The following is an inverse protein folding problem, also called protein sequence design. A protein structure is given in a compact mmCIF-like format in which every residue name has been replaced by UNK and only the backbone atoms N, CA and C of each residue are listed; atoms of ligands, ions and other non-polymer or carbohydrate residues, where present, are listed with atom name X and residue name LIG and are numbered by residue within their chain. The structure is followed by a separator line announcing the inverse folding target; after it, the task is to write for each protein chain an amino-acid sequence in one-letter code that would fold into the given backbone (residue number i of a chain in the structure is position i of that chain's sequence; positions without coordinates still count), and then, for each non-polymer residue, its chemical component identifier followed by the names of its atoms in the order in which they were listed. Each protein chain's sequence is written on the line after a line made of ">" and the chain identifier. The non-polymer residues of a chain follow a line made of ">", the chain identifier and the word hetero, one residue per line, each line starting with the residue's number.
data_IF_724077392907
#
_entry.id   IF_724077392907
#
_cell.length_a   1.000
_cell.length_b   1.000
_cell.length_c   1.000
_cell.angle_alpha   90.00
_cell.angle_beta   90.00
_cell.angle_gamma   90.00
#
_symmetry.space_group_name_H-M   'P 1'
#
loop_
_entity.id
_entity.type
_entity.pdbx_description
1 polymer ?
#
# COMPACT_ATOMS: atom_id res chain seq x y z
N UNK A 1 40.34 -57.59 5.54
CA UNK A 1 39.71 -57.61 4.12
C UNK A 1 38.58 -57.29 4.21
N UNK A 2 37.76 -55.97 4.79
CA UNK A 2 36.99 -54.86 3.84
C UNK A 2 35.98 -55.32 2.34
N UNK A 3 34.66 -54.88 2.04
CA UNK A 3 33.80 -53.90 2.25
C UNK A 3 33.09 -53.77 2.60
N UNK A 4 31.73 -53.37 2.51
CA UNK A 4 31.56 -51.96 2.11
C UNK A 4 30.65 -51.03 2.83
N UNK A 5 30.71 -49.34 3.34
CA UNK A 5 29.66 -48.80 4.35
C UNK A 5 29.92 -47.46 3.24
N UNK A 6 28.27 -48.31 2.89
CA UNK A 6 27.63 -47.09 1.85
C UNK A 6 26.23 -46.10 2.55
N UNK A 7 26.07 -45.80 3.42
CA UNK A 7 25.10 -44.81 3.95
C UNK A 7 24.93 -43.79 2.68
N UNK A 8 24.17 -43.97 1.89
CA UNK A 8 23.69 -42.96 0.83
C UNK A 8 22.87 -41.81 2.01
N UNK A 9 23.58 -40.81 1.83
CA UNK A 9 23.50 -39.21 1.87
C UNK A 9 22.13 -38.92 1.74
N UNK A 10 21.88 -38.51 3.29
CA UNK A 10 20.50 -37.89 3.27
C UNK A 10 20.78 -36.41 2.53
N UNK A 11 19.18 -36.52 1.61
CA UNK A 11 19.20 -35.22 0.76
C UNK A 11 19.43 -33.88 2.17
N UNK A 12 20.32 -33.00 2.02
CA UNK A 12 20.12 -31.70 2.72
C UNK A 12 18.49 -30.97 1.92
N UNK A 13 18.01 -30.92 2.59
CA UNK A 13 16.45 -30.21 2.65
C UNK A 13 17.41 -28.47 2.20
N UNK A 14 17.35 -27.80 1.41
CA UNK A 14 17.69 -26.46 1.18
C UNK A 14 16.07 -25.85 1.51
N UNK A 15 16.58 -25.40 3.10
CA UNK A 15 15.31 -24.82 3.95
C UNK A 15 15.08 -22.97 3.47
N UNK A 16 14.35 -23.20 2.27
CA UNK A 16 14.24 -21.86 1.58
C UNK A 16 13.29 -21.26 2.51
N UNK A 17 13.78 -20.34 3.40
CA UNK A 17 13.11 -19.28 4.44
C UNK A 17 12.01 -18.85 3.66
N UNK A 18 11.12 -19.20 2.63
CA UNK A 18 10.27 -18.05 2.21
C UNK A 18 9.71 -17.33 3.65
N UNK A 19 10.05 -16.32 3.53
CA UNK A 19 9.46 -15.32 4.65
C UNK A 19 8.25 -15.07 4.63
N UNK A 20 6.97 -15.39 4.61
CA UNK A 20 5.81 -15.16 4.68
C UNK A 20 5.32 -13.74 4.91
N UNK A 21 4.31 -13.01 4.13
CA UNK A 21 4.43 -11.91 4.70
C UNK A 21 3.46 -11.49 5.92
N UNK A 22 3.56 -10.76 6.91
CA UNK A 22 3.25 -10.14 7.90
C UNK A 22 4.65 -11.43 8.75
N UNK A 23 5.70 -11.60 8.63
CA UNK A 23 6.19 -12.64 9.50
C UNK A 23 7.91 -11.65 9.54
N UNK A 24 8.03 -10.91 8.72
CA UNK A 24 9.34 -10.48 8.82
C UNK A 24 9.44 -9.25 10.01
N UNK A 25 10.71 -9.34 10.52
CA UNK A 25 10.73 -8.24 11.74
C UNK A 25 12.23 -7.32 11.19
N UNK A 26 11.85 -6.11 10.88
CA UNK A 26 12.57 -5.14 10.73
C UNK A 26 13.99 -5.38 11.92
N UNK A 27 15.33 -5.13 11.32
CA UNK A 27 16.66 -4.76 12.07
C UNK A 27 16.40 -3.72 12.56
N UNK A 28 17.45 -3.46 13.61
CA UNK A 28 16.73 -1.95 14.44
C UNK A 28 17.11 -0.78 13.46
N UNK A 29 18.29 -1.28 12.64
CA UNK A 29 19.01 0.15 11.57
C UNK A 29 17.76 0.73 10.74
N UNK A 30 17.32 -0.86 9.93
CA UNK A 30 16.02 -0.70 9.10
C UNK A 30 14.73 -0.05 10.53
N UNK A 31 14.48 -0.33 10.81
CA UNK A 31 13.33 0.17 12.12
C UNK A 31 13.39 1.99 12.33
N UNK A 32 14.60 2.29 12.61
CA UNK A 32 15.32 3.67 12.82
C UNK A 32 15.51 4.71 11.48
N UNK A 33 16.26 3.89 10.69
CA UNK A 33 15.62 4.55 8.97
C UNK A 33 14.20 4.76 8.52
N UNK A 34 13.53 4.02 8.83
CA UNK A 34 12.04 4.23 8.27
C UNK A 34 11.37 5.30 9.38
N UNK A 35 11.61 4.98 10.61
CA UNK A 35 11.39 5.85 11.23
C UNK A 35 11.29 7.34 10.95
N UNK A 36 12.87 7.73 10.82
CA UNK A 36 13.28 8.51 10.80
C UNK A 36 12.75 9.07 9.03
N UNK A 37 12.68 8.49 8.06
CA UNK A 37 12.19 8.82 6.45
C UNK A 37 10.70 8.88 6.82
N UNK A 38 9.57 8.20 7.48
CA UNK A 38 8.00 8.77 7.83
C UNK A 38 8.09 10.28 8.79
N UNK A 39 8.70 10.58 9.26
CA UNK A 39 8.97 11.95 10.04
C UNK A 39 9.06 13.13 9.18
N UNK A 40 10.04 13.20 8.26
CA UNK A 40 9.74 14.09 6.96
C UNK A 40 8.48 14.39 6.24
N UNK A 41 8.22 15.93 5.99
CA UNK A 41 7.90 16.40 5.20
C UNK A 41 8.29 16.04 3.96
N UNK A 42 7.02 15.99 3.28
CA UNK A 42 6.90 15.95 1.26
C UNK A 42 7.26 17.30 1.00
N UNK A 43 8.14 17.40 -0.38
CA UNK A 43 8.71 18.70 -0.15
C UNK A 43 7.72 18.79 -1.85
N UNK A 44 8.09 19.91 -2.28
CA UNK A 44 6.13 20.46 -3.26
C UNK A 44 6.82 19.81 -4.16
N UNK A 45 7.46 19.19 -4.99
CA UNK A 45 7.33 18.22 -6.14
C UNK A 45 6.74 16.98 -5.75
N UNK A 46 6.25 16.89 -4.40
CA UNK A 46 5.21 15.68 -4.77
C UNK A 46 3.43 16.56 -4.65
N UNK A 47 3.44 17.56 -4.37
CA UNK A 47 2.47 18.47 -3.86
C UNK A 47 1.46 19.04 -6.07
N UNK A 48 0.26 18.27 -6.00
CA UNK A 48 -0.58 19.11 -6.62
C UNK A 48 -1.88 19.66 -6.07
N UNK A 49 -2.01 20.64 -7.12
CA UNK A 49 -2.83 21.45 -6.91
C UNK A 49 -3.92 21.10 -7.75
N UNK A 50 -5.68 21.49 -7.36
CA UNK A 50 -6.83 21.41 -8.18
C UNK A 50 -7.29 22.68 -7.85
N UNK A 51 -8.22 23.39 -8.80
CA UNK A 51 -9.58 24.17 -8.23
C UNK A 51 -10.65 23.23 -7.42
N UNK A 52 -11.49 23.65 -6.86
CA UNK A 52 -12.51 22.86 -6.21
C UNK A 52 -14.02 24.00 -6.47
N UNK A 53 -15.15 23.96 -5.92
CA UNK A 53 -16.16 24.60 -5.93
C UNK A 53 -15.64 25.76 -5.16
N UNK A 54 -16.44 26.76 -5.31
CA UNK A 54 -16.15 28.08 -4.81
C UNK A 54 -14.74 28.41 -5.01
N UNK A 55 -14.13 28.16 -6.14
CA UNK A 55 -12.63 29.05 -6.08
C UNK A 55 -11.48 28.65 -5.38
N UNK A 56 -11.78 27.76 -4.93
CA UNK A 56 -10.61 27.28 -3.63
C UNK A 56 -9.86 26.49 -4.48
N UNK A 57 -8.21 26.69 -3.62
CA UNK A 57 -7.51 25.50 -4.37
C UNK A 57 -7.25 24.73 -3.34
N UNK A 58 -7.37 23.40 -3.84
CA UNK A 58 -7.08 22.29 -2.75
C UNK A 58 -5.82 21.58 -3.02
N UNK A 59 -4.91 21.14 -2.10
CA UNK A 59 -3.56 20.70 -2.51
C UNK A 59 -3.67 18.92 -1.96
N UNK A 60 -3.15 18.36 -3.34
CA UNK A 60 -3.35 16.39 -3.37
C UNK A 60 -2.23 16.08 -3.23
N UNK A 61 -1.56 14.70 -3.22
CA UNK A 61 -0.65 14.14 -3.76
C UNK A 61 -1.21 12.67 -5.10
N UNK A 62 -0.70 13.08 -6.10
CA UNK A 62 -1.03 11.61 -6.86
C UNK A 62 -1.22 10.92 -6.65
N UNK A 63 -2.11 9.38 -7.00
CA UNK A 63 -1.77 8.34 -6.43
C UNK A 63 -0.32 7.74 -6.74
N UNK A 64 -0.10 7.65 -7.98
CA UNK A 64 1.36 7.17 -8.81
C UNK A 64 2.72 7.80 -7.49
N UNK A 65 2.88 8.79 -7.56
CA UNK A 65 3.74 9.69 -6.33
C UNK A 65 3.76 8.78 -5.17
N UNK A 66 1.98 8.33 -4.53
CA UNK A 66 2.13 7.74 -3.20
C UNK A 66 2.70 6.06 -3.48
N UNK A 67 2.64 5.48 -4.28
CA UNK A 67 2.95 4.36 -5.20
C UNK A 67 4.38 3.93 -5.06
N UNK A 68 4.87 5.10 -5.83
CA UNK A 68 6.23 5.42 -5.40
C UNK A 68 7.32 5.45 -3.98
N UNK A 69 6.45 6.27 -3.86
CA UNK A 69 7.04 6.77 -2.09
C UNK A 69 6.79 5.85 -1.16
N UNK A 70 5.81 4.69 -1.09
CA UNK A 70 5.58 3.56 -0.54
C UNK A 70 6.33 2.29 -0.99
N UNK A 71 7.02 1.99 -2.27
CA UNK A 71 8.05 1.22 -2.89
C UNK A 71 9.15 1.62 -2.88
N UNK A 72 9.58 2.84 -2.53
CA UNK A 72 10.82 3.39 -2.00
C UNK A 72 11.16 3.60 -0.05
N UNK A 73 10.28 3.75 0.68
CA UNK A 73 10.23 3.33 1.82
C UNK A 73 9.96 2.18 2.33
N UNK A 74 9.41 1.01 2.04
CA UNK A 74 8.96 -0.37 2.19
C UNK A 74 9.58 -1.56 1.60
N UNK A 75 10.24 -1.09 0.05
CA UNK A 75 10.36 -2.07 -1.12
C UNK A 75 8.99 -2.43 -1.75
N UNK A 76 9.14 -2.72 -2.66
CA UNK A 76 7.82 -3.70 -3.69
C UNK A 76 7.26 -4.67 -3.28
N UNK A 77 7.93 -5.00 -1.90
CA UNK A 77 7.23 -6.63 -1.82
C UNK A 77 7.45 -6.46 -0.05
N UNK A 78 7.53 -4.91 0.18
CA UNK A 78 7.44 -4.92 1.68
C UNK A 78 6.13 -3.97 2.67
N UNK A 79 4.92 -3.99 1.43
CA UNK A 79 3.95 -3.58 1.58
C UNK A 79 3.14 -4.40 0.70
N UNK A 80 1.48 -4.12 1.15
CA UNK A 80 0.75 -4.25 0.41
C UNK A 80 -0.83 -3.67 0.38
N UNK A 81 -1.36 -3.79 -0.32
CA UNK A 81 -3.15 -3.79 -0.34
C UNK A 81 -3.99 -3.96 -0.47
N UNK A 82 -5.09 -4.24 -0.04
CA UNK A 82 -6.86 -4.56 -0.71
C UNK A 82 -7.63 -3.57 -0.42
N UNK A 83 -8.87 -3.72 -0.86
CA UNK A 83 -10.27 -3.29 -1.21
C UNK A 83 -10.71 -3.97 0.07
N UNK A 84 -11.36 -3.90 1.28
CA UNK A 84 -12.15 -4.44 1.92
C UNK A 84 -13.89 -4.27 1.80
N UNK A 85 -13.69 -2.67 1.34
CA UNK A 85 -15.47 -2.95 0.86
C UNK A 85 -15.35 -1.70 0.20
N UNK A 86 -16.47 -1.73 -0.74
CA UNK A 86 -16.66 -0.65 -2.08
C UNK A 86 -18.21 -0.15 -1.63
N UNK A 87 -18.97 0.83 -1.90
CA UNK A 87 -20.15 0.99 -1.56
C UNK A 87 -20.26 2.16 -2.59
N UNK A 88 -21.58 2.22 -3.73
CA UNK A 88 -22.02 3.43 -4.06
C UNK A 88 -23.38 4.01 -3.16
N UNK A 89 -22.65 5.40 -2.80
CA UNK A 89 -23.29 6.02 -2.02
C UNK A 89 -24.74 7.12 -2.22
N UNK A 90 -24.48 7.23 -3.79
CA UNK A 90 -25.36 7.80 -4.22
C UNK A 90 -25.48 7.69 -6.08
N UNK A 91 -26.15 7.47 -6.44
CA UNK A 91 -26.66 8.23 -7.98
C UNK A 91 -27.87 8.87 -8.63
N UNK A 92 -27.07 9.74 -9.26
CA UNK A 92 -28.12 10.88 -9.27
C UNK A 92 -28.32 11.62 -11.13
N UNK A 93 -29.67 11.41 -11.45
CA UNK A 93 -29.99 12.09 -13.08
C UNK A 93 -29.85 13.04 -12.65
N UNK A 94 -29.52 14.69 -13.34
CA UNK A 94 -29.54 15.61 -13.20
C UNK A 94 -29.53 16.43 -14.81
N UNK A 95 -30.82 16.98 -15.16
CA UNK A 95 -30.56 17.85 -16.63
C UNK A 95 -29.42 17.09 -17.66
N UNK A 96 -30.09 15.22 -17.65
CA UNK A 96 -29.56 14.29 -18.44
C UNK A 96 -27.88 13.86 -18.17
N UNK A 97 -27.64 14.14 -16.54
CA UNK A 97 -25.97 14.17 -16.37
C UNK A 97 -26.23 13.32 -15.08
N UNK A 98 -25.60 12.49 -15.49
CA UNK A 98 -24.69 11.50 -14.45
C UNK A 98 -24.24 11.61 -13.16
N UNK A 99 -24.17 11.83 -11.75
CA UNK A 99 -23.46 11.89 -10.59
C UNK A 99 -23.82 10.71 -9.51
N UNK A 100 -22.67 10.47 -9.62
CA UNK A 100 -21.92 9.10 -8.96
C UNK A 100 -21.10 9.07 -7.89
N UNK A 101 -21.58 9.29 -6.35
CA UNK A 101 -20.59 8.88 -5.10
C UNK A 101 -20.20 7.77 -4.58
N UNK A 102 -18.81 6.99 -4.66
CA UNK A 102 -18.97 5.76 -4.69
C UNK A 102 -17.06 6.05 -3.61
N UNK A 103 -17.64 5.37 -2.16
CA UNK A 103 -16.67 4.85 -1.07
C UNK A 103 -15.96 4.08 -1.40
N UNK A 104 -14.72 3.65 -0.92
CA UNK A 104 -14.12 2.25 -0.78
C UNK A 104 -13.34 2.27 0.86
N UNK A 105 -13.19 1.51 1.32
CA UNK A 105 -12.09 0.86 2.16
C UNK A 105 -10.72 0.28 1.77
N UNK A 106 -9.96 0.92 2.10
CA UNK A 106 -8.38 0.42 1.46
C UNK A 106 -7.82 -0.18 2.88
N UNK A 107 -7.28 -1.34 2.72
CA UNK A 107 -6.25 -1.89 3.92
C UNK A 107 -5.17 -1.61 3.20
N UNK A 108 -4.17 -1.28 3.76
CA UNK A 108 -2.92 -1.56 3.40
C UNK A 108 -1.82 -2.10 4.72
N UNK A 109 -1.43 -3.03 4.65
CA UNK A 109 -0.53 -3.58 5.18
C UNK A 109 1.31 -3.99 5.20
N UNK A 110 1.90 -3.91 6.19
CA UNK A 110 3.07 -4.22 5.44
C UNK A 110 3.54 -5.62 6.19
N UNK A 111 4.79 -6.19 5.52
CA UNK A 111 5.79 -7.07 5.46
C UNK A 111 5.82 -7.58 6.90
N UNK A 112 5.94 -6.85 7.56
CA UNK A 112 6.70 -6.95 8.81
C UNK A 112 5.48 -6.94 10.28
N UNK A 113 6.08 -8.41 11.07
CA UNK A 113 4.92 -8.27 12.09
C UNK A 113 5.35 -7.15 13.17
N UNK A 114 4.08 -6.01 13.11
CA UNK A 114 4.03 -4.92 13.77
C UNK A 114 3.36 -5.18 15.02
N UNK A 115 3.87 -5.39 16.41
CA UNK A 115 3.17 -5.72 17.59
C UNK A 115 1.64 -4.89 17.70
N UNK A 116 1.76 -4.03 17.14
CA UNK A 116 0.48 -3.25 17.21
C UNK A 116 -0.27 -3.39 15.62
N UNK A 117 -0.77 -4.34 14.92
CA UNK A 117 -1.49 -4.42 13.88
C UNK A 117 -1.45 -3.27 13.32
N UNK A 118 -0.89 -2.17 12.48
CA UNK A 118 -1.20 -0.79 11.79
C UNK A 118 -1.72 -1.02 10.69
N UNK A 119 -3.14 -1.07 10.56
CA UNK A 119 -4.36 -1.22 9.57
C UNK A 119 -4.88 0.26 9.50
N UNK A 120 -3.86 0.39 8.19
CA UNK A 120 -4.22 1.90 7.94
C UNK A 120 -5.19 1.50 7.28
N UNK A 121 -6.63 2.29 7.58
CA UNK A 121 -7.77 2.27 6.83
C UNK A 121 -7.86 3.28 6.25
N UNK A 122 -7.74 3.45 5.26
CA UNK A 122 -8.30 4.77 4.40
C UNK A 122 -9.29 4.87 3.52
N UNK A 123 -10.35 5.62 3.81
CA UNK A 123 -11.78 5.50 3.17
C UNK A 123 -11.15 6.79 2.15
N UNK A 124 -11.14 5.98 0.86
CA UNK A 124 -11.50 6.99 -0.61
C UNK A 124 -12.48 7.36 -0.94
N UNK A 125 -13.41 8.31 -1.19
CA UNK A 125 -14.08 8.96 -1.58
C UNK A 125 -13.96 9.20 -3.33
N UNK A 126 -14.98 8.78 -4.49
CA UNK A 126 -14.71 8.93 -5.81
C UNK A 126 -15.93 9.69 -6.02
N UNK A 127 -15.81 10.94 -6.47
CA UNK A 127 -17.20 11.15 -7.22
C UNK A 127 -16.87 11.30 -8.81
N UNK A 128 -17.61 10.72 -9.31
CA UNK A 128 -17.50 10.20 -10.83
C UNK A 128 -18.63 11.45 -11.52
N UNK A 129 -17.83 12.51 -12.35
CA UNK A 129 -18.75 13.29 -13.46
C UNK A 129 -18.42 12.24 -14.27
N UNK A 130 -19.66 12.15 -15.12
CA UNK A 130 -19.81 12.08 -16.74
C UNK A 130 -19.41 13.15 -17.13
N UNK A 131 -18.02 13.22 -17.99
CA UNK A 131 -17.99 14.41 -18.77
C UNK A 131 -18.64 13.55 -20.10
N UNK A 132 -19.84 13.91 -20.50
CA UNK A 132 -20.63 13.68 -21.87
C UNK A 132 -19.35 13.85 -22.92
N UNK A 133 -19.75 12.63 -23.56
CA UNK A 133 -19.01 12.46 -24.89
C UNK A 133 -19.79 13.87 -26.21
#
# INVERSE_FOLDING_TARGET
>A
MTHDNTAHSGCRSTNTNSMYFGQYQYTAEEYQAVQNALRQKLGPEYISTRQAGGGQKVCYIEGHKVISLANEMFGYNGWSHSISQQNIDFVDLINGKFYVGVSAFVKVQLKVRSRTETLAHVKFTVVFFNRGL
#
